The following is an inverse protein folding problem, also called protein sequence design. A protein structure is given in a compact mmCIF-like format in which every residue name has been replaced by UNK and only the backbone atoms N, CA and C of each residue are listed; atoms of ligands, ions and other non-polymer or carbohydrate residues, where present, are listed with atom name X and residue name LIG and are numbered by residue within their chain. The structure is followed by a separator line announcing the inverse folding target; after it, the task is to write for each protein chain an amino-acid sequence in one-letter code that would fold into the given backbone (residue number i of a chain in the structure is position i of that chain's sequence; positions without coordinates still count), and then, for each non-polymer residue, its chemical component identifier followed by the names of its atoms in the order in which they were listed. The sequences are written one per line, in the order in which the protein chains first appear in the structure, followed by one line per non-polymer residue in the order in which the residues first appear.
data_IF_459817835380
#
_entry.id   IF_459817835380
#
_cell.length_a   1.000
_cell.length_b   1.000
_cell.length_c   1.000
_cell.angle_alpha   90.00
_cell.angle_beta   90.00
_cell.angle_gamma   90.00
#
_symmetry.space_group_name_H-M   'P 1'
#
loop_
_entity.id
_entity.type
_entity.pdbx_description
1 polymer ?
#
# COMPACT_ATOMS: atom_id res chain seq x y z
N UNK A 1 -5.22 21.97 1.96
CA UNK A 1 -4.09 21.58 1.76
C UNK A 1 -4.38 20.06 1.90
N UNK A 2 -4.08 19.41 0.22
CA UNK A 2 -4.38 17.30 0.80
C UNK A 2 -3.29 16.63 0.35
N UNK A 3 -2.80 16.04 1.24
CA UNK A 3 -1.70 14.95 1.02
C UNK A 3 -2.36 13.70 0.12
N UNK A 4 -1.67 13.57 -0.97
CA UNK A 4 -2.04 11.98 -1.42
C UNK A 4 -1.00 10.80 -1.04
N UNK A 5 -0.33 11.14 0.12
CA UNK A 5 0.92 10.17 0.86
C UNK A 5 -0.19 8.69 0.70
N UNK A 6 0.22 7.37 0.40
CA UNK A 6 -0.17 6.71 0.42
C UNK A 6 0.04 5.67 1.57
N UNK A 7 0.72 6.04 2.69
CA UNK A 7 1.49 5.45 3.95
C UNK A 7 1.40 5.87 5.02
N UNK A 8 2.29 7.44 4.75
CA UNK A 8 2.07 8.19 6.41
C UNK A 8 1.42 9.23 6.36
N UNK A 9 0.51 9.56 7.51
CA UNK A 9 -0.22 10.29 8.01
C UNK A 9 0.05 12.07 7.83
N UNK A 10 -0.75 12.84 7.56
CA UNK A 10 -0.25 14.32 7.27
C UNK A 10 -0.26 14.97 8.75
N UNK A 11 -0.44 14.36 9.40
CA UNK A 11 -0.37 14.89 11.25
C UNK A 11 1.10 15.16 11.32
N UNK A 12 2.14 14.13 10.68
CA UNK A 12 3.54 13.75 11.11
C UNK A 12 3.97 15.16 10.24
N UNK A 13 3.54 16.12 9.42
CA UNK A 13 3.81 17.81 9.18
C UNK A 13 3.05 18.48 8.99
N UNK A 14 1.99 18.46 10.25
CA UNK A 14 0.84 19.57 10.28
C UNK A 14 1.47 20.62 11.07
N UNK A 15 2.84 20.48 11.62
CA UNK A 15 3.42 21.62 12.32
C UNK A 15 4.21 22.56 11.07
N UNK A 16 4.15 21.80 10.15
CA UNK A 16 5.27 22.60 9.18
C UNK A 16 4.01 23.40 8.45
N UNK A 17 2.70 23.17 8.44
CA UNK A 17 2.06 24.17 7.80
C UNK A 17 1.40 25.34 8.84
N UNK A 18 0.94 26.49 7.92
CA UNK A 18 0.67 27.64 8.57
C UNK A 18 -0.77 27.62 9.11
N UNK A 19 -1.47 26.39 8.56
CA UNK A 19 -2.84 26.72 8.57
C UNK A 19 -3.15 24.91 8.92
N UNK A 20 -3.12 24.03 10.01
CA UNK A 20 -3.44 22.57 9.99
C UNK A 20 -4.34 22.61 9.70
N UNK A 21 -5.49 23.21 10.25
CA UNK A 21 -7.18 23.01 10.10
C UNK A 21 -7.67 22.85 8.84
N UNK A 22 -6.67 23.01 7.58
CA UNK A 22 -7.13 23.26 6.35
C UNK A 22 -6.07 22.16 5.52
N UNK A 23 -5.38 21.00 6.83
CA UNK A 23 -4.61 20.26 5.92
C UNK A 23 -5.20 18.73 6.32
N UNK A 24 -5.50 17.69 5.26
CA UNK A 24 -5.72 16.08 5.91
C UNK A 24 -5.16 15.58 4.78
N UNK A 25 -5.16 14.22 4.75
CA UNK A 25 -4.72 13.27 3.54
C UNK A 25 -6.25 12.97 2.64
N UNK A 26 -5.76 12.64 1.35
CA UNK A 26 -6.49 12.45 0.14
C UNK A 26 -6.09 11.46 -0.13
N UNK A 27 -6.04 10.15 -0.08
CA UNK A 27 -5.47 9.38 -0.49
C UNK A 27 -6.38 8.12 -1.93
N UNK A 28 -5.26 8.40 -3.07
CA UNK A 28 -6.56 8.21 -4.16
C UNK A 28 -5.40 6.72 -4.40
N UNK A 29 -6.16 5.96 -4.72
CA UNK A 29 -5.64 4.15 -5.11
C UNK A 29 -4.96 4.40 -6.66
N UNK A 30 -6.22 4.60 -7.65
CA UNK A 30 -5.19 4.19 -9.19
C UNK A 30 -6.13 4.64 -10.01
N UNK A 31 -6.74 6.22 -9.66
CA UNK A 31 -7.61 6.24 -11.01
C UNK A 31 -6.74 7.11 -12.04
N UNK A 32 -7.91 5.97 -13.58
CA UNK A 32 -9.09 6.80 -13.52
C UNK A 32 -9.45 4.76 -13.24
N UNK A 33 -8.99 4.06 -13.42
CA UNK A 33 -9.56 2.91 -13.16
C UNK A 33 -9.76 2.29 -11.70
N UNK A 34 -9.21 2.70 -10.40
CA UNK A 34 -9.13 2.49 -9.31
C UNK A 34 -9.98 3.50 -8.76
N UNK A 35 -11.17 4.27 -8.44
CA UNK A 35 -12.30 4.86 -8.16
C UNK A 35 -12.06 5.12 -6.49
N UNK A 36 -11.77 4.27 -5.69
CA UNK A 36 -11.78 4.78 -4.19
C UNK A 36 -10.95 5.81 -3.70
N UNK A 37 -11.20 6.75 -2.73
CA UNK A 37 -10.46 7.40 -2.02
C UNK A 37 -10.24 7.86 -0.31
N UNK A 38 -9.81 7.61 0.28
CA UNK A 38 -9.17 7.60 1.40
C UNK A 38 -9.39 8.94 1.94
N UNK A 39 -9.79 9.40 3.23
CA UNK A 39 -10.30 10.42 3.51
C UNK A 39 -9.92 10.78 4.89
N UNK A 40 -8.80 11.56 5.26
CA UNK A 40 -7.95 11.01 6.81
C UNK A 40 -7.87 12.55 7.59
N UNK A 41 -8.20 12.67 8.76
CA UNK A 41 -7.93 14.00 9.28
C UNK A 41 -6.16 13.83 9.50
N UNK A 42 -5.76 15.28 9.69
CA UNK A 42 -4.71 14.97 10.70
C UNK A 42 -4.72 15.38 12.14
N UNK A 43 -5.66 15.03 12.63
CA UNK A 43 -5.89 15.27 13.95
C UNK A 43 -6.29 16.77 14.62
N UNK A 44 -6.02 17.67 13.22
CA UNK A 44 -6.35 19.34 13.28
C UNK A 44 -7.15 19.68 12.67
N UNK A 45 -7.48 19.09 11.25
CA UNK A 45 -8.60 19.27 10.63
C UNK A 45 -10.05 19.99 10.90
N UNK A 46 -10.46 20.76 9.95
CA UNK A 46 -11.77 21.25 10.62
C UNK A 46 -12.59 20.28 10.37
N UNK A 47 -13.68 20.03 11.25
CA UNK A 47 -14.76 19.26 11.30
C UNK A 47 -15.56 18.92 9.90
N UNK A 48 -15.50 19.78 9.56
CA UNK A 48 -16.67 20.19 8.15
C UNK A 48 -16.02 20.04 6.94
N UNK A 49 -14.85 20.02 6.39
CA UNK A 49 -13.87 19.24 5.36
C UNK A 49 -13.93 18.09 4.81
N UNK A 50 -13.78 16.77 5.52
CA UNK A 50 -14.12 15.43 5.40
C UNK A 50 -15.47 15.50 5.49
N UNK A 51 -16.58 15.69 5.96
CA UNK A 51 -18.18 16.27 4.88
C UNK A 51 -18.21 16.23 3.84
N UNK A 52 -17.80 17.48 3.88
CA UNK A 52 -17.57 18.02 2.68
C UNK A 52 -17.30 17.39 1.56
N UNK A 53 -16.03 16.92 1.29
CA UNK A 53 -15.23 15.85 0.00
C UNK A 53 -15.90 15.17 0.00
N UNK A 54 -16.61 14.55 1.47
CA UNK A 54 -17.16 13.13 0.85
C UNK A 54 -18.70 12.96 0.33
N UNK A 55 -19.44 14.23 0.22
CA UNK A 55 -20.48 14.92 -0.33
C UNK A 55 -20.10 14.87 -2.20
N UNK A 56 -18.81 16.16 -1.94
CA UNK A 56 -18.59 16.41 -3.74
C UNK A 56 -17.50 15.45 -4.73
N UNK A 57 -16.90 14.52 -3.91
CA UNK A 57 -16.48 13.59 -4.72
C UNK A 57 -17.44 12.69 -5.31
N UNK A 58 -18.20 11.94 -5.19
CA UNK A 58 -19.14 11.29 -5.96
C UNK A 58 -19.33 11.76 -7.31
N UNK A 59 -19.71 13.71 -7.68
CA UNK A 59 -20.15 14.06 -8.44
C UNK A 59 -18.78 14.32 -9.37
N UNK A 60 -17.52 13.79 -9.08
CA UNK A 60 -16.31 13.61 -9.99
C UNK A 60 -15.69 11.99 -10.35
N UNK A 61 -17.11 11.17 -10.20
CA UNK A 61 -16.40 9.84 -10.08
C UNK A 61 -15.76 8.82 -9.63
N UNK A 62 -15.87 9.74 -8.08
CA UNK A 62 -14.68 9.04 -7.06
C UNK A 62 -16.26 8.23 -5.93
N UNK A 63 -15.43 7.41 -5.26
CA UNK A 63 -15.63 6.82 -4.35
C UNK A 63 -14.96 7.44 -2.56
N UNK A 64 -15.65 7.84 -2.03
CA UNK A 64 -14.88 8.52 -0.82
C UNK A 64 -15.06 7.46 0.42
N UNK A 65 -14.16 7.00 0.67
CA UNK A 65 -14.13 6.51 2.09
C UNK A 65 -13.64 7.27 3.21
N UNK A 66 -13.74 7.65 4.13
CA UNK A 66 -13.41 8.50 6.05
C UNK A 66 -12.86 7.23 6.91
N UNK A 67 -11.79 7.49 6.77
CA UNK A 67 -10.54 6.74 7.35
C UNK A 67 -10.86 7.60 9.24
N UNK A 68 -11.71 6.95 9.97
CA UNK A 68 -12.18 7.51 11.61
C UNK A 68 -10.99 7.88 12.52
N UNK A 69 -10.04 6.93 12.23
CA UNK A 69 -8.77 7.27 13.30
C UNK A 69 -7.89 7.66 12.46
N UNK A 70 -6.53 8.63 12.72
CA UNK A 70 -5.71 8.05 12.06
C UNK A 70 -4.96 6.75 11.98
N UNK A 71 -4.34 6.35 10.83
CA UNK A 71 -3.63 5.21 10.86
C UNK A 71 -2.73 5.04 9.93
N UNK A 72 -1.69 4.78 10.05
CA UNK A 72 -0.48 4.52 8.86
C UNK A 72 -1.05 3.24 7.76
N UNK A 73 -1.04 4.08 6.50
CA UNK A 73 -1.50 2.64 5.29
C UNK A 73 -3.12 3.02 5.17
N UNK A 74 -3.86 3.63 5.98
CA UNK A 74 -4.94 4.29 5.93
C UNK A 74 -5.39 2.79 6.16
N UNK A 75 -6.93 2.68 5.52
CA UNK A 75 -7.45 1.29 5.40
C UNK A 75 -7.10 0.37 4.55
N UNK A 76 -6.90 0.54 3.54
CA UNK A 76 -6.44 -0.40 2.01
C UNK A 76 -5.18 -0.90 1.97
N UNK A 77 -4.11 0.06 2.20
CA UNK A 77 -2.44 0.02 2.49
C UNK A 77 -2.05 -0.68 3.77
N UNK A 78 -2.65 -0.69 4.73
CA UNK A 78 -3.02 -1.62 6.36
C UNK A 78 -3.30 -2.90 5.77
N UNK A 79 -4.76 -3.26 5.51
CA UNK A 79 -4.66 -4.49 5.46
C UNK A 79 -4.03 -5.26 4.14
N UNK A 80 -3.92 -4.62 3.00
CA UNK A 80 -2.56 -4.99 1.92
C UNK A 80 -0.92 -5.13 2.14
N UNK A 81 -0.70 -4.40 3.50
CA UNK A 81 0.66 -4.55 4.28
C UNK A 81 0.37 -6.09 4.79
N UNK A 82 -0.49 -6.35 5.55
CA UNK A 82 -0.58 -7.96 5.81
C UNK A 82 -1.03 -8.62 5.07
N UNK A 83 -1.81 -8.71 3.88
CA UNK A 83 -1.13 -9.60 2.88
C UNK A 83 -0.18 -9.94 2.21
N UNK A 84 0.71 -8.65 1.90
CA UNK A 84 2.01 -8.96 1.45
C UNK A 84 2.79 -9.68 2.29
N UNK A 85 3.05 -9.14 3.64
CA UNK A 85 3.89 -9.65 4.91
C UNK A 85 3.44 -11.09 5.02
N UNK A 86 2.43 -11.71 4.74
CA UNK A 86 2.17 -12.92 5.19
C UNK A 86 2.43 -13.85 3.98
N UNK A 87 2.11 -13.44 2.17
CA UNK A 87 3.02 -13.99 1.28
C UNK A 87 3.80 -14.10 1.24
N UNK A 88 4.69 -13.25 1.86
CA UNK A 88 6.39 -13.18 1.89
C UNK A 88 7.04 -14.28 2.69
N UNK A 89 6.03 -14.33 4.05
CA UNK A 89 6.68 -15.20 4.49
C UNK A 89 6.57 -16.50 4.51
N UNK A 90 5.49 -16.73 3.33
CA UNK A 90 4.94 -18.13 2.77
C UNK A 90 5.94 -18.53 2.06
N UNK A 91 6.51 -17.64 0.99
CA UNK A 91 7.84 -17.76 0.08
C UNK A 91 9.23 -18.06 0.70
N UNK A 92 8.74 -17.50 1.74
CA UNK A 92 10.38 -17.17 2.31
C UNK A 92 10.87 -18.26 3.03
N UNK A 93 9.61 -19.26 4.12
CA UNK A 93 9.87 -20.21 4.21
C UNK A 93 9.70 -21.69 3.37
N UNK A 94 9.22 -21.23 2.45
CA UNK A 94 9.84 -22.59 1.18
C UNK A 94 8.40 -23.35 1.75
N UNK A 95 7.15 -22.29 1.85
CA UNK A 95 5.87 -22.91 2.27
C UNK A 95 4.99 -23.63 0.87
N UNK A 96 5.09 -22.52 -0.34
CA UNK A 96 4.99 -22.30 -1.84
C UNK A 96 6.00 -21.49 -3.02
N UNK A 97 5.74 -21.66 -4.06
CA UNK A 97 6.37 -20.89 -4.82
C UNK A 97 5.55 -19.34 -5.32
N UNK A 98 5.85 -18.32 -5.48
CA UNK A 98 5.25 -17.52 -6.05
C UNK A 98 4.13 -17.51 -7.21
N UNK A 99 4.00 -18.96 -7.60
CA UNK A 99 3.15 -18.98 -8.86
C UNK A 99 2.01 -19.85 -7.92
N UNK A 100 2.86 -20.01 -7.35
CA UNK A 100 1.44 -21.49 -6.43
C UNK A 100 0.45 -20.69 -5.85
N UNK A 101 1.01 -19.54 -5.11
CA UNK A 101 0.00 -19.00 -3.90
C UNK A 101 -0.50 -17.98 -4.82
N UNK A 102 -0.21 -17.22 -5.94
CA UNK A 102 -0.37 -16.63 -6.94
C UNK A 102 -1.47 -17.12 -7.44
N UNK A 103 -1.72 -18.33 -7.78
CA UNK A 103 -2.68 -19.61 -8.55
C UNK A 103 -3.75 -19.71 -7.75
N UNK A 104 -3.47 -19.84 -6.41
CA UNK A 104 -4.10 -20.38 -5.35
C UNK A 104 -5.35 -19.36 -4.83
N UNK A 105 -4.32 -17.77 -4.66
CA UNK A 105 -5.09 -16.75 -4.19
C UNK A 105 -6.31 -16.23 -5.15
N UNK A 106 -5.97 -16.67 -6.34
CA UNK A 106 -7.09 -16.22 -7.75
C UNK A 106 -7.87 -17.01 -7.46
N UNK A 107 -7.98 -18.61 -7.32
CA UNK A 107 -9.35 -19.37 -7.18
C UNK A 107 -9.80 -18.84 -6.09
N UNK A 108 -9.01 -19.30 -4.64
CA UNK A 108 -9.92 -18.61 -3.45
C UNK A 108 -10.52 -17.53 -3.40
N UNK A 109 -10.07 -17.09 -3.96
CA UNK A 109 -10.48 -15.12 -4.21
C UNK A 109 -11.93 -14.60 -5.24
N UNK A 110 -12.12 -15.67 -5.83
CA UNK A 110 -13.16 -15.57 -7.11
C UNK A 110 -13.23 -15.00 -8.13
N UNK A 111 -11.25 -15.06 -8.55
CA UNK A 111 -11.02 -14.82 -9.89
C UNK A 111 -10.32 -13.30 -9.60
N UNK A 112 -9.96 -12.63 -8.54
CA UNK A 112 -9.37 -11.75 -8.79
C UNK A 112 -7.75 -11.61 -9.82
N UNK A 113 -7.89 -10.94 -10.64
CA UNK A 113 -6.98 -11.16 -11.45
C UNK A 113 -5.52 -11.46 -11.35
N UNK A 114 -5.26 -10.67 -10.48
CA UNK A 114 -3.58 -10.33 -10.47
C UNK A 114 -3.07 -10.64 -8.44
N UNK A 115 -2.48 -11.64 -8.83
CA UNK A 115 -2.09 -12.54 -7.24
C UNK A 115 -1.13 -11.14 -6.28
N UNK A 116 -1.40 -11.66 -4.84
CA UNK A 116 -0.17 -10.61 -4.60
C UNK A 116 0.91 -10.38 -5.07
N UNK A 117 2.05 -12.03 -5.11
CA UNK A 117 3.43 -11.64 -5.51
C UNK A 117 3.25 -10.73 -7.25
N UNK A 118 2.47 -11.10 -7.77
CA UNK A 118 2.49 -10.10 -9.36
C UNK A 118 2.27 -8.92 -9.00
N UNK A 119 1.65 -8.73 -7.83
CA UNK A 119 1.15 -7.10 -7.52
C UNK A 119 2.18 -6.52 -7.12
N UNK A 120 3.37 -7.38 -6.02
CA UNK A 120 4.21 -6.84 -5.39
C UNK A 120 5.61 -6.19 -6.42
N UNK A 121 5.43 -7.10 -7.67
CA UNK A 121 6.77 -7.20 -8.76
C UNK A 121 5.82 -6.03 -9.94
N UNK A 122 4.33 -5.56 -9.42
CA UNK A 122 4.21 -4.01 -10.11
C UNK A 122 4.61 -2.96 -9.64
N UNK A 123 4.54 -3.09 -8.15
CA UNK A 123 4.85 -1.68 -7.54
C UNK A 123 6.39 -1.92 -7.66
N UNK A 124 7.21 -2.86 -7.25
CA UNK A 124 8.73 -2.91 -7.47
C UNK A 124 8.85 -3.59 -6.28
N UNK A 125 9.90 -4.08 -5.87
CA UNK A 125 10.32 -4.83 -4.77
C UNK A 125 11.69 -4.09 -3.78
N UNK A 126 11.90 -3.17 -4.18
CA UNK A 126 12.28 -2.11 -3.54
C UNK A 126 11.56 -1.48 -2.53
N UNK A 127 10.20 -0.51 -3.30
CA UNK A 127 9.51 -0.01 -3.03
C UNK A 127 8.48 -0.71 -1.86
N UNK A 128 8.33 -2.15 -2.01
CA UNK A 128 8.04 -3.24 -0.99
C UNK A 128 8.91 -2.92 0.07
N UNK A 129 10.30 -3.21 -0.18
CA UNK A 129 11.09 -3.37 1.16
C UNK A 129 10.83 -2.13 1.67
N UNK A 130 11.01 -0.73 1.35
CA UNK A 130 11.28 0.27 2.06
C UNK A 130 9.72 0.64 3.18
N UNK A 131 8.25 0.30 2.34
CA UNK A 131 7.05 -0.23 2.93
C UNK A 131 7.25 -1.12 4.02
N UNK A 132 7.82 -2.15 4.05
CA UNK A 132 7.62 -2.82 4.96
C UNK A 132 8.80 -3.23 6.24
N UNK A 133 9.68 -1.91 5.94
CA UNK A 133 10.70 -1.61 6.85
C UNK A 133 10.31 -0.28 8.05
N UNK A 134 10.10 0.60 7.24
CA UNK A 134 9.07 1.34 7.80
C UNK A 134 7.84 1.27 8.60
N UNK A 135 6.96 0.20 8.47
CA UNK A 135 6.06 -0.65 9.30
C UNK A 135 6.54 -1.22 10.17
N UNK A 136 7.63 -1.87 10.01
CA UNK A 136 8.79 -2.52 11.18
C UNK A 136 9.72 -1.70 12.34
N UNK A 137 9.32 -0.23 11.60
CA UNK A 137 9.70 0.42 12.55
C UNK A 137 8.93 0.86 13.61
N UNK A 138 7.66 1.64 12.82
CA UNK A 138 6.60 1.66 13.52
C UNK A 138 5.23 0.60 14.65
N UNK A 139 5.83 -0.20 14.51
CA UNK A 139 5.42 -1.40 14.98
C UNK A 139 6.08 -2.79 15.35
N UNK A 140 6.06 -3.03 17.01
CA UNK A 140 7.01 -4.05 17.08
C UNK A 140 6.26 -5.76 16.75
N UNK A 141 7.08 -6.33 17.23
CA UNK A 141 6.41 -7.91 16.63
C UNK A 141 6.02 -8.69 15.37
N UNK A 142 6.55 -7.96 14.34
CA UNK A 142 6.82 -8.03 13.24
C UNK A 142 7.65 -9.06 12.74
N UNK A 143 7.61 -9.87 11.87
CA UNK A 143 8.38 -11.12 11.47
C UNK A 143 9.26 -10.83 10.49
N UNK A 144 10.38 -11.01 10.56
CA UNK A 144 11.90 -10.26 9.93
C UNK A 144 11.77 -11.20 8.31
N UNK A 145 11.70 -12.43 8.31
CA UNK A 145 11.74 -13.29 7.21
C UNK A 145 11.16 -12.80 5.79
N UNK A 146 10.21 -12.13 5.89
CA UNK A 146 9.76 -11.24 4.84
C UNK A 146 10.41 -9.95 4.28
N UNK A 147 11.03 -9.37 5.22
CA UNK A 147 12.18 -8.53 5.04
C UNK A 147 13.46 -8.91 4.22
N UNK A 148 14.16 -9.81 5.62
CA UNK A 148 15.29 -10.66 4.61
C UNK A 148 15.23 -11.18 2.96
N UNK A 149 14.33 -11.64 2.66
CA UNK A 149 13.76 -12.47 1.61
C UNK A 149 13.88 -11.06 0.66
N UNK A 150 13.12 -9.79 0.68
CA UNK A 150 12.98 -8.59 0.14
C UNK A 150 14.47 -7.62 0.03
N UNK A 151 15.46 -7.84 1.23
CA UNK A 151 16.90 -7.34 0.63
C UNK A 151 17.47 -8.54 0.34
N UNK A 152 17.26 -8.99 -0.09
CA UNK A 152 18.25 -10.25 -0.92
C UNK A 152 17.65 -10.12 -2.48
N UNK A 153 16.40 -10.27 -2.66
CA UNK A 153 15.88 -9.99 -3.73
C UNK A 153 16.29 -8.56 -4.59
N UNK A 154 16.09 -7.80 -3.76
CA UNK A 154 16.58 -6.09 -4.00
C UNK A 154 18.29 -6.17 -4.36
N UNK A 155 18.81 -6.40 -2.99
CA UNK A 155 20.69 -6.76 -3.86
C UNK A 155 20.93 -7.86 -5.08
N UNK A 156 19.57 -8.41 -5.79
CA UNK A 156 20.62 -9.40 -6.42
C UNK A 156 20.17 -8.54 -7.60
N UNK A 157 19.30 -7.46 -7.66
CA UNK A 157 18.67 -6.19 -8.48
C UNK A 157 17.25 -7.18 -9.28
N UNK A 158 17.02 -7.62 -8.91
CA UNK A 158 15.32 -8.43 -8.72
C UNK A 158 14.47 -7.22 -8.02
N UNK A 159 13.85 -6.40 -8.91
CA UNK A 159 13.16 -5.27 -8.43
C UNK A 159 11.97 -5.54 -8.75
N UNK A 160 11.38 -6.67 -9.55
CA UNK A 160 9.61 -7.04 -10.32
C UNK A 160 9.70 -6.26 -11.61
N UNK A 161 8.77 -5.96 -12.02
CA UNK A 161 8.63 -5.77 -13.76
C UNK A 161 9.65 -4.64 -13.91
N UNK A 162 9.97 -3.61 -13.68
CA UNK A 162 10.42 -2.59 -14.21
C UNK A 162 12.03 -3.20 -13.86
N UNK A 163 12.78 -3.91 -13.37
CA UNK A 163 13.98 -4.60 -14.00
C UNK A 163 13.94 -6.02 -14.75
N UNK A 164 12.79 -6.27 -15.25
CA UNK A 164 12.25 -7.96 -15.85
C UNK A 164 12.48 -8.81 -14.93
N UNK A 165 12.93 -8.54 -13.55
CA UNK A 165 12.49 -10.15 -12.68
C UNK A 165 12.69 -9.61 -11.32
N UNK A 166 12.00 -10.35 -10.23
CA UNK A 166 11.29 -9.80 -9.57
C UNK A 166 11.07 -11.59 -8.60
N UNK A 167 9.75 -11.77 -7.87
CA UNK A 167 9.36 -12.78 -7.50
C UNK A 167 9.08 -13.82 -8.67
N UNK A 168 8.74 -13.07 -9.40
CA UNK A 168 8.30 -13.71 -11.03
C UNK A 168 10.21 -13.23 -12.12
N UNK A 169 10.65 -14.10 -13.02
CA UNK A 169 11.59 -13.87 -13.84
C UNK A 169 10.72 -14.20 -15.32
N UNK A 170 9.90 -13.56 -15.64
CA UNK A 170 9.06 -13.94 -16.85
C UNK A 170 8.37 -12.55 -17.46
N UNK A 171 9.31 -11.25 -16.75
CA UNK A 171 9.16 -10.28 -17.75
C UNK A 171 9.86 -9.78 -18.37
N UNK A 172 9.25 -9.27 -19.53
CA UNK A 172 10.15 -8.82 -20.86
C UNK A 172 11.55 -8.12 -20.29
N UNK A 173 12.53 -7.94 -21.35
CA UNK A 173 13.86 -7.10 -21.16
C UNK A 173 13.30 -5.81 -20.46
N UNK A 174 13.91 -4.97 -19.45
CA UNK A 174 13.26 -3.46 -19.48
C UNK A 174 13.51 -2.05 -20.60
#
# INVERSE_FOLDING_TARGET
LASNSSSYPSSAFASSVKNPARLLNTHFLMPPDIIPVELMSCGQTDAAIIPLLAERFPGYGLTPYVVRRESMGFIFNRIWAAIKRETLAVVAEGVATPQEVDAIYHQATSGIPVGPCRLMDAVGLDVVLAIEEHYAHERAGLPEAPRTLLRQLVAEGRLGAKSGRGLYDDYGPA
#
